data_IF_200828787263
#
_entry.id   IF_200828787263
#
_cell.length_a   1.000
_cell.length_b   1.000
_cell.length_c   1.000
_cell.angle_alpha   90.00
_cell.angle_beta   90.00
_cell.angle_gamma   90.00
#
_symmetry.space_group_name_H-M   'P 1'
#
loop_
_entity.id
_entity.type
_entity.pdbx_description
1 polymer ?
2 non-polymer ?
3 water ?
#
# COMPACT_ATOMS: atom_id res chain seq x y z
N UNK A 2 -5.57 8.99 -23.00
CA UNK A 2 -5.77 8.78 -21.53
C UNK A 2 -4.42 8.56 -20.84
N UNK A 3 -4.39 8.69 -19.53
CA UNK A 3 -3.17 8.47 -18.75
C UNK A 3 -3.09 6.99 -18.39
N UNK A 4 -2.34 6.23 -19.19
CA UNK A 4 -2.19 4.80 -18.92
C UNK A 4 -0.96 4.49 -18.09
N UNK A 5 -0.97 3.32 -17.47
CA UNK A 5 0.14 2.85 -16.64
C UNK A 5 0.68 1.55 -17.22
N UNK A 6 1.90 1.20 -16.81
CA UNK A 6 2.51 -0.05 -17.22
C UNK A 6 3.17 -0.60 -15.97
N UNK A 7 3.16 -1.94 -15.82
CA UNK A 7 3.76 -2.56 -14.64
C UNK A 7 5.26 -2.27 -14.51
N UNK A 8 5.74 -2.27 -13.28
CA UNK A 8 7.16 -2.04 -13.03
C UNK A 8 7.80 -3.37 -12.69
N UNK A 9 8.19 -4.11 -13.73
CA UNK A 9 8.81 -5.42 -13.58
C UNK A 9 10.04 -5.44 -12.68
N UNK A 10 10.79 -4.34 -12.68
CA UNK A 10 12.00 -4.26 -11.86
C UNK A 10 11.73 -4.34 -10.36
N UNK A 11 10.46 -4.27 -9.98
CA UNK A 11 10.04 -4.31 -8.57
C UNK A 11 9.80 -5.73 -8.05
N UNK A 12 9.77 -6.70 -8.95
CA UNK A 12 9.51 -8.10 -8.56
C UNK A 12 10.59 -8.70 -7.66
N UNK A 13 10.21 -9.09 -6.42
CA UNK A 13 11.12 -9.68 -5.44
C UNK A 13 11.41 -11.13 -5.81
N UNK A 14 12.54 -11.64 -5.36
CA UNK A 14 12.91 -13.01 -5.65
C UNK A 14 13.81 -13.55 -4.54
N UNK A 15 13.63 -14.82 -4.20
CA UNK A 15 14.40 -15.51 -3.19
C UNK A 15 14.27 -14.89 -1.80
N UNK A 16 13.06 -14.44 -1.47
CA UNK A 16 12.82 -13.85 -0.17
C UNK A 16 12.91 -14.92 0.92
N UNK A 17 13.20 -14.49 2.14
CA UNK A 17 13.32 -15.39 3.26
C UNK A 17 11.93 -15.57 3.92
N UNK A 18 11.32 -16.72 3.67
CA UNK A 18 10.01 -16.99 4.25
C UNK A 18 8.85 -16.77 3.30
N UNK A 19 9.13 -16.17 2.14
CA UNK A 19 8.11 -15.93 1.13
C UNK A 19 8.69 -16.47 -0.17
N UNK A 20 8.16 -17.62 -0.60
CA UNK A 20 8.64 -18.29 -1.79
C UNK A 20 8.38 -17.60 -3.12
N UNK A 21 9.10 -18.05 -4.15
CA UNK A 21 8.93 -17.51 -5.49
C UNK A 21 7.60 -17.97 -6.03
N UNK A 22 7.17 -19.15 -5.56
CA UNK A 22 5.90 -19.73 -5.96
C UNK A 22 4.76 -18.81 -5.50
N UNK A 23 4.95 -18.19 -4.33
CA UNK A 23 3.96 -17.28 -3.78
C UNK A 23 4.00 -15.94 -4.51
N UNK A 24 5.21 -15.46 -4.78
CA UNK A 24 5.41 -14.19 -5.46
C UNK A 24 4.89 -14.18 -6.90
N UNK A 25 5.08 -15.27 -7.62
CA UNK A 25 4.66 -15.37 -9.03
C UNK A 25 3.23 -14.92 -9.34
N UNK A 26 2.21 -15.61 -8.80
CA UNK A 26 0.84 -15.20 -9.11
C UNK A 26 0.49 -13.82 -8.56
N UNK A 27 1.08 -13.47 -7.41
CA UNK A 27 0.80 -12.17 -6.79
C UNK A 27 1.25 -11.02 -7.69
N UNK A 28 2.45 -11.14 -8.25
CA UNK A 28 3.01 -10.12 -9.12
C UNK A 28 2.48 -10.18 -10.55
N UNK A 29 2.58 -11.37 -11.16
CA UNK A 29 2.18 -11.58 -12.54
C UNK A 29 0.68 -11.56 -12.83
N UNK A 30 -0.13 -12.05 -11.91
CA UNK A 30 -1.58 -12.08 -12.14
C UNK A 30 -2.35 -10.95 -11.47
N UNK A 31 -2.24 -10.86 -10.15
CA UNK A 31 -2.95 -9.84 -9.40
C UNK A 31 -2.50 -8.41 -9.67
N UNK A 32 -1.24 -8.12 -9.37
CA UNK A 32 -0.70 -6.79 -9.59
C UNK A 32 -0.90 -6.30 -11.03
N UNK A 33 -0.47 -7.11 -12.00
CA UNK A 33 -0.60 -6.73 -13.39
C UNK A 33 -2.06 -6.62 -13.83
N UNK A 34 -2.94 -7.35 -13.13
CA UNK A 34 -4.35 -7.30 -13.44
C UNK A 34 -4.96 -5.95 -13.10
N UNK A 35 -4.47 -5.36 -12.01
CA UNK A 35 -4.94 -4.04 -11.57
C UNK A 35 -4.48 -2.98 -12.57
N UNK A 36 -3.28 -3.15 -13.10
CA UNK A 36 -2.74 -2.21 -14.07
C UNK A 36 -3.59 -2.25 -15.34
N UNK A 37 -3.89 -3.45 -15.80
CA UNK A 37 -4.70 -3.64 -17.01
C UNK A 37 -6.10 -3.04 -16.86
N UNK A 38 -6.75 -3.31 -15.74
CA UNK A 38 -8.09 -2.79 -15.51
C UNK A 38 -8.13 -1.29 -15.34
N UNK A 39 -7.11 -0.73 -14.69
CA UNK A 39 -7.03 0.72 -14.49
C UNK A 39 -6.99 1.36 -15.88
N UNK A 40 -6.20 0.77 -16.78
CA UNK A 40 -6.07 1.29 -18.13
C UNK A 40 -7.38 1.26 -18.90
N UNK A 41 -8.16 0.19 -18.73
CA UNK A 41 -9.45 0.05 -19.39
C UNK A 41 -10.38 1.16 -18.90
N UNK A 42 -10.39 1.37 -17.59
CA UNK A 42 -11.21 2.40 -16.97
C UNK A 42 -10.84 3.78 -17.52
N UNK A 43 -9.54 4.03 -17.69
CA UNK A 43 -9.09 5.32 -18.22
C UNK A 43 -9.61 5.56 -19.63
N UNK A 44 -9.59 4.51 -20.46
CA UNK A 44 -10.09 4.62 -21.83
C UNK A 44 -11.57 4.93 -21.86
N UNK A 45 -12.35 4.21 -21.05
CA UNK A 45 -13.79 4.41 -20.99
C UNK A 45 -14.17 5.74 -20.38
N UNK A 46 -13.37 6.21 -19.43
CA UNK A 46 -13.60 7.48 -18.76
C UNK A 46 -13.33 8.62 -19.77
N UNK A 47 -12.43 8.39 -20.71
CA UNK A 47 -12.09 9.40 -21.73
C UNK A 47 -13.20 9.56 -22.77
N UNK A 48 -14.04 8.54 -22.91
CA UNK A 48 -15.13 8.60 -23.87
C UNK A 48 -16.34 9.30 -23.23
N UNK A 49 -16.49 10.58 -23.56
CA UNK A 49 -17.57 11.41 -23.02
C UNK A 49 -18.97 10.89 -23.32
N UNK A 50 -19.11 10.02 -24.31
CA UNK A 50 -20.41 9.47 -24.65
C UNK A 50 -20.74 8.28 -23.77
N UNK A 51 -19.74 7.43 -23.52
CA UNK A 51 -19.91 6.26 -22.67
C UNK A 51 -20.07 6.73 -21.22
N UNK A 52 -19.06 7.45 -20.73
CA UNK A 52 -19.10 7.98 -19.38
C UNK A 52 -19.69 9.38 -19.48
N UNK A 53 -20.98 9.45 -19.78
CA UNK A 53 -21.65 10.73 -19.93
C UNK A 53 -21.76 11.44 -18.58
N UNK A 54 -21.04 12.55 -18.46
CA UNK A 54 -21.05 13.32 -17.22
C UNK A 54 -22.41 13.94 -16.88
N UNK A 55 -23.20 14.26 -17.89
CA UNK A 55 -24.51 14.86 -17.66
C UNK A 55 -25.48 13.86 -17.06
N UNK A 56 -25.18 12.57 -17.17
CA UNK A 56 -26.03 11.52 -16.63
C UNK A 56 -25.55 11.04 -15.26
N UNK A 57 -24.53 11.70 -14.70
CA UNK A 57 -24.00 11.34 -13.39
C UNK A 57 -25.13 11.23 -12.37
N UNK A 58 -25.20 10.07 -11.72
CA UNK A 58 -26.25 9.78 -10.74
C UNK A 58 -25.68 8.82 -9.70
N UNK A 59 -26.00 9.05 -8.43
CA UNK A 59 -25.49 8.22 -7.34
C UNK A 59 -26.13 6.84 -7.18
N UNK A 60 -27.28 6.61 -7.80
CA UNK A 60 -27.95 5.32 -7.73
C UNK A 60 -27.32 4.36 -8.72
N UNK A 61 -26.98 4.91 -9.88
CA UNK A 61 -26.32 4.18 -10.96
C UNK A 61 -26.11 5.11 -12.15
N UNK A 62 -24.91 5.04 -12.71
CA UNK A 62 -24.53 5.79 -13.91
C UNK A 62 -23.17 5.25 -14.34
N UNK A 63 -22.93 5.16 -15.65
CA UNK A 63 -21.66 4.66 -16.14
C UNK A 63 -20.50 5.43 -15.52
N UNK A 64 -20.64 6.75 -15.44
CA UNK A 64 -19.61 7.60 -14.86
C UNK A 64 -19.27 7.19 -13.42
N UNK A 65 -20.32 7.01 -12.61
CA UNK A 65 -20.14 6.63 -11.22
C UNK A 65 -19.38 5.32 -11.04
N UNK A 66 -19.86 4.26 -11.71
CA UNK A 66 -19.24 2.94 -11.58
C UNK A 66 -17.77 2.94 -11.97
N UNK A 67 -17.43 3.69 -13.03
CA UNK A 67 -16.05 3.80 -13.49
C UNK A 67 -15.18 4.49 -12.43
N UNK A 68 -15.72 5.54 -11.81
CA UNK A 68 -14.97 6.26 -10.80
C UNK A 68 -14.79 5.42 -9.53
N UNK A 69 -15.79 4.60 -9.22
CA UNK A 69 -15.73 3.73 -8.04
C UNK A 69 -14.59 2.74 -8.22
N UNK A 70 -14.60 2.01 -9.33
CA UNK A 70 -13.55 1.02 -9.57
C UNK A 70 -12.20 1.63 -9.90
N UNK A 71 -12.17 2.90 -10.28
CA UNK A 71 -10.91 3.55 -10.57
C UNK A 71 -10.08 3.58 -9.29
N UNK A 72 -10.74 3.85 -8.16
CA UNK A 72 -10.04 3.90 -6.87
C UNK A 72 -9.57 2.51 -6.46
N UNK A 73 -10.38 1.49 -6.75
CA UNK A 73 -10.05 0.11 -6.41
C UNK A 73 -8.79 -0.34 -7.14
N UNK A 74 -8.78 -0.13 -8.46
CA UNK A 74 -7.66 -0.55 -9.28
C UNK A 74 -6.41 0.31 -9.12
N UNK A 75 -6.57 1.63 -9.02
CA UNK A 75 -5.40 2.49 -8.88
C UNK A 75 -4.70 2.21 -7.56
N UNK A 76 -5.48 2.04 -6.49
CA UNK A 76 -4.90 1.73 -5.19
C UNK A 76 -4.26 0.35 -5.24
N UNK A 77 -4.88 -0.54 -5.99
CA UNK A 77 -4.35 -1.88 -6.17
C UNK A 77 -2.96 -1.78 -6.76
N UNK A 78 -2.79 -0.91 -7.76
CA UNK A 78 -1.48 -0.72 -8.39
C UNK A 78 -0.47 -0.11 -7.40
N UNK A 79 -0.80 1.08 -6.89
CA UNK A 79 0.07 1.81 -5.97
C UNK A 79 0.50 1.03 -4.73
N UNK A 80 -0.45 0.44 -4.04
CA UNK A 80 -0.16 -0.33 -2.82
C UNK A 80 0.75 -1.51 -3.11
N UNK A 81 0.53 -2.19 -4.23
CA UNK A 81 1.37 -3.32 -4.59
C UNK A 81 2.80 -2.88 -4.92
N UNK A 82 2.94 -1.73 -5.59
CA UNK A 82 4.26 -1.23 -5.93
C UNK A 82 5.03 -0.85 -4.68
N UNK A 83 4.33 -0.32 -3.68
CA UNK A 83 4.96 0.07 -2.42
C UNK A 83 5.34 -1.18 -1.62
N UNK A 84 4.53 -2.22 -1.77
CA UNK A 84 4.74 -3.50 -1.09
C UNK A 84 5.95 -4.25 -1.65
N UNK A 85 5.92 -4.57 -2.94
CA UNK A 85 7.03 -5.29 -3.57
C UNK A 85 8.32 -4.50 -3.52
N UNK A 86 8.23 -3.19 -3.74
CA UNK A 86 9.39 -2.33 -3.74
C UNK A 86 10.18 -2.25 -2.45
N UNK A 87 9.57 -2.65 -1.34
CA UNK A 87 10.28 -2.58 -0.07
C UNK A 87 10.73 -3.94 0.45
N UNK A 88 10.72 -4.96 -0.41
CA UNK A 88 11.14 -6.31 -0.01
C UNK A 88 12.45 -6.73 -0.68
N UNK A 89 13.41 -7.17 0.12
CA UNK A 89 14.71 -7.65 -0.37
C UNK A 89 15.02 -8.90 0.42
N UNK A 90 15.62 -9.93 -0.23
CA UNK A 90 15.96 -11.18 0.45
C UNK A 90 16.79 -10.98 1.72
N UNK A 91 16.20 -11.36 2.85
CA UNK A 91 16.87 -11.23 4.14
C UNK A 91 16.85 -9.83 4.73
N UNK A 92 16.28 -8.88 4.01
CA UNK A 92 16.21 -7.52 4.51
C UNK A 92 17.46 -6.72 4.18
N UNK A 93 17.43 -5.43 4.48
CA UNK A 93 18.58 -4.57 4.20
C UNK A 93 18.52 -3.29 5.02
N UNK A 94 19.68 -2.85 5.51
CA UNK A 94 19.77 -1.64 6.30
C UNK A 94 19.08 -1.74 7.63
N UNK A 95 18.77 -0.58 8.21
CA UNK A 95 18.10 -0.48 9.50
C UNK A 95 17.33 0.84 9.53
N UNK A 96 16.31 0.93 10.40
CA UNK A 96 15.56 2.18 10.44
C UNK A 96 16.48 3.33 10.91
N UNK A 97 16.40 4.47 10.25
CA UNK A 97 17.22 5.62 10.58
C UNK A 97 16.94 6.14 11.98
N UNK A 98 17.88 6.91 12.53
CA UNK A 98 17.72 7.48 13.86
C UNK A 98 16.52 8.42 13.86
N UNK A 99 16.37 9.18 12.80
CA UNK A 99 15.25 10.10 12.67
C UNK A 99 13.92 9.35 12.71
N UNK A 100 13.87 8.22 12.00
CA UNK A 100 12.65 7.40 11.97
C UNK A 100 12.37 6.82 13.35
N UNK A 101 13.40 6.29 14.00
CA UNK A 101 13.24 5.71 15.33
C UNK A 101 12.73 6.73 16.34
N UNK A 102 13.23 7.95 16.25
CA UNK A 102 12.83 9.00 17.19
C UNK A 102 11.36 9.39 17.03
N UNK A 103 10.92 9.51 15.78
CA UNK A 103 9.54 9.88 15.48
C UNK A 103 8.60 8.77 15.97
N UNK A 104 8.97 7.52 15.71
CA UNK A 104 8.18 6.36 16.13
C UNK A 104 8.08 6.37 17.66
N UNK A 105 9.19 6.74 18.29
CA UNK A 105 9.25 6.77 19.74
C UNK A 105 8.27 7.78 20.32
N UNK A 106 8.26 8.98 19.78
CA UNK A 106 7.36 10.00 20.29
C UNK A 106 5.90 9.86 19.86
N UNK A 107 5.66 9.33 18.67
CA UNK A 107 4.29 9.15 18.18
C UNK A 107 3.64 7.85 18.59
N UNK A 108 4.39 6.75 18.51
CA UNK A 108 3.87 5.44 18.84
C UNK A 108 4.27 4.92 20.23
N UNK A 109 5.47 5.27 20.68
CA UNK A 109 5.92 4.81 21.98
C UNK A 109 7.22 4.04 21.93
N UNK A 110 7.63 3.62 20.74
CA UNK A 110 8.87 2.88 20.60
C UNK A 110 8.78 1.86 19.51
N UNK A 111 9.93 1.33 19.09
CA UNK A 111 9.97 0.31 18.04
C UNK A 111 9.17 -0.91 18.43
N UNK A 112 9.27 -1.29 19.70
CA UNK A 112 8.54 -2.43 20.22
C UNK A 112 7.03 -2.24 20.12
N UNK A 113 6.57 -1.06 20.51
CA UNK A 113 5.15 -0.73 20.47
C UNK A 113 4.67 -0.67 19.02
N UNK A 114 5.49 -0.10 18.15
CA UNK A 114 5.16 0.03 16.72
C UNK A 114 5.03 -1.32 16.02
N UNK A 115 5.97 -2.22 16.27
CA UNK A 115 5.92 -3.54 15.65
C UNK A 115 4.67 -4.28 16.09
N UNK A 116 4.35 -4.17 17.37
CA UNK A 116 3.18 -4.81 17.94
C UNK A 116 1.92 -4.22 17.33
N UNK A 117 1.94 -2.91 17.12
CA UNK A 117 0.81 -2.21 16.54
C UNK A 117 0.59 -2.63 15.09
N UNK A 118 1.68 -2.75 14.34
CA UNK A 118 1.59 -3.15 12.94
C UNK A 118 1.09 -4.58 12.79
N UNK A 119 1.60 -5.49 13.62
CA UNK A 119 1.19 -6.89 13.56
C UNK A 119 -0.29 -6.99 13.90
N UNK A 120 -0.73 -6.21 14.88
CA UNK A 120 -2.12 -6.19 15.31
C UNK A 120 -3.05 -5.74 14.19
N UNK A 121 -2.67 -4.64 13.52
CA UNK A 121 -3.45 -4.10 12.42
C UNK A 121 -3.49 -5.11 11.27
N UNK A 122 -2.37 -5.78 11.03
CA UNK A 122 -2.29 -6.78 9.97
C UNK A 122 -3.20 -7.97 10.26
N UNK A 123 -3.38 -8.29 11.54
CA UNK A 123 -4.24 -9.39 11.93
C UNK A 123 -5.72 -8.97 11.98
N UNK A 124 -5.95 -7.68 12.24
CA UNK A 124 -7.31 -7.16 12.36
C UNK A 124 -7.96 -6.73 11.06
N UNK A 125 -7.16 -6.47 10.03
CA UNK A 125 -7.71 -6.02 8.75
C UNK A 125 -7.70 -6.99 7.58
N UNK A 126 -8.75 -6.89 6.78
CA UNK A 126 -8.98 -7.78 5.65
C UNK A 126 -8.27 -7.44 4.35
N UNK A 127 -7.63 -6.28 4.29
CA UNK A 127 -6.95 -5.88 3.07
C UNK A 127 -5.49 -5.48 3.20
N UNK A 128 -5.21 -4.47 4.00
CA UNK A 128 -3.84 -3.97 4.19
C UNK A 128 -3.65 -3.36 5.57
N UNK A 129 -2.39 -3.23 5.97
CA UNK A 129 -2.02 -2.61 7.24
C UNK A 129 -0.93 -1.63 6.82
N UNK A 130 -1.14 -0.34 7.08
CA UNK A 130 -0.19 0.68 6.68
C UNK A 130 0.34 1.57 7.81
N UNK A 131 1.64 1.82 7.80
CA UNK A 131 2.26 2.74 8.76
C UNK A 131 2.60 3.92 7.87
N UNK A 132 2.06 5.09 8.18
CA UNK A 132 2.34 6.25 7.36
C UNK A 132 2.29 7.55 8.13
N UNK A 133 2.60 8.64 7.43
CA UNK A 133 2.56 9.97 8.05
C UNK A 133 1.26 10.67 7.67
N UNK A 134 0.50 11.05 8.69
CA UNK A 134 -0.76 11.75 8.51
C UNK A 134 -0.39 13.23 8.33
N UNK A 135 -0.58 13.75 7.11
CA UNK A 135 -0.22 15.14 6.83
C UNK A 135 -1.02 16.18 7.59
N UNK A 136 -2.17 15.78 8.14
CA UNK A 136 -3.01 16.71 8.88
C UNK A 136 -2.57 16.93 10.32
N UNK A 137 -1.87 15.95 10.90
CA UNK A 137 -1.40 16.07 12.28
C UNK A 137 0.12 15.99 12.39
N UNK A 138 0.77 15.53 11.33
CA UNK A 138 2.22 15.39 11.33
C UNK A 138 2.67 14.22 12.18
N UNK A 139 1.76 13.30 12.46
CA UNK A 139 2.07 12.13 13.29
C UNK A 139 2.02 10.84 12.50
N UNK A 140 2.84 9.87 12.92
CA UNK A 140 2.85 8.56 12.28
C UNK A 140 1.62 7.86 12.82
N UNK A 141 0.89 7.19 11.94
CA UNK A 141 -0.32 6.47 12.32
C UNK A 141 -0.41 5.13 11.60
N UNK A 142 -1.11 4.18 12.22
CA UNK A 142 -1.30 2.87 11.62
C UNK A 142 -2.71 2.93 11.03
N UNK A 143 -2.81 2.69 9.74
CA UNK A 143 -4.07 2.72 9.02
C UNK A 143 -4.39 1.33 8.45
N UNK A 144 -5.46 0.72 8.92
CA UNK A 144 -5.83 -0.59 8.41
C UNK A 144 -6.90 -0.44 7.34
N UNK A 145 -6.82 -1.23 6.28
CA UNK A 145 -7.79 -1.17 5.20
C UNK A 145 -8.44 -2.54 5.01
N UNK A 146 -9.73 -2.54 4.68
CA UNK A 146 -10.43 -3.81 4.45
C UNK A 146 -10.38 -4.23 2.98
N UNK A 147 -9.89 -3.32 2.13
CA UNK A 147 -9.76 -3.55 0.70
C UNK A 147 -8.84 -2.44 0.18
N UNK A 148 -8.48 -2.48 -1.11
CA UNK A 148 -7.59 -1.46 -1.67
C UNK A 148 -8.14 -0.05 -1.50
N UNK A 149 -9.47 0.08 -1.55
CA UNK A 149 -10.13 1.38 -1.46
C UNK A 149 -11.15 1.53 -0.32
N UNK A 150 -10.96 0.81 0.77
CA UNK A 150 -11.89 0.89 1.89
C UNK A 150 -11.15 1.14 3.21
N UNK A 151 -11.43 2.31 3.80
CA UNK A 151 -10.86 2.80 5.06
C UNK A 151 -9.54 3.57 4.95
N UNK A 152 -9.14 3.85 3.71
CA UNK A 152 -7.91 4.59 3.46
C UNK A 152 -8.07 6.00 4.01
N UNK A 153 -7.03 6.50 4.68
CA UNK A 153 -7.07 7.86 5.19
C UNK A 153 -6.58 8.79 4.08
N UNK A 154 -7.34 9.84 3.80
CA UNK A 154 -6.96 10.81 2.79
C UNK A 154 -5.67 11.49 3.26
N UNK A 155 -4.77 11.78 2.31
CA UNK A 155 -3.52 12.46 2.63
C UNK A 155 -2.37 11.67 3.22
N UNK A 156 -2.63 10.45 3.69
CA UNK A 156 -1.59 9.63 4.30
C UNK A 156 -0.43 9.29 3.36
N UNK A 157 0.80 9.52 3.82
CA UNK A 157 1.99 9.20 3.05
C UNK A 157 2.47 7.86 3.61
N UNK A 158 2.33 6.77 2.83
CA UNK A 158 2.72 5.41 3.23
C UNK A 158 4.21 5.17 3.38
N UNK A 159 4.60 4.53 4.48
CA UNK A 159 6.00 4.22 4.72
C UNK A 159 6.15 2.71 4.65
N UNK A 160 5.33 1.99 5.42
CA UNK A 160 5.36 0.53 5.44
C UNK A 160 3.96 0.03 5.05
N UNK A 161 3.90 -0.85 4.07
CA UNK A 161 2.63 -1.39 3.57
C UNK A 161 2.62 -2.91 3.60
N UNK A 162 1.68 -3.49 4.34
CA UNK A 162 1.57 -4.94 4.43
C UNK A 162 0.27 -5.42 3.78
N UNK A 163 0.39 -6.29 2.81
CA UNK A 163 -0.75 -6.85 2.10
C UNK A 163 -1.32 -8.00 2.95
N UNK A 164 -2.60 -7.91 3.31
CA UNK A 164 -3.21 -8.98 4.10
C UNK A 164 -4.26 -9.75 3.30
N UNK A 165 -4.35 -9.47 2.01
CA UNK A 165 -5.29 -10.20 1.15
C UNK A 165 -4.82 -11.64 1.19
N UNK A 166 -5.75 -12.58 1.10
CA UNK A 166 -5.41 -13.99 1.16
C UNK A 166 -4.43 -14.45 0.09
N UNK A 167 -4.47 -13.85 -1.10
CA UNK A 167 -3.56 -14.24 -2.17
C UNK A 167 -2.10 -13.92 -1.85
N UNK A 168 -1.88 -13.04 -0.88
CA UNK A 168 -0.53 -12.64 -0.50
C UNK A 168 0.25 -13.70 0.27
N UNK A 169 -0.45 -14.59 0.97
CA UNK A 169 0.20 -15.63 1.78
C UNK A 169 -0.36 -17.04 1.70
N UNK A 170 -1.48 -17.23 1.00
CA UNK A 170 -2.09 -18.54 0.91
C UNK A 170 -1.27 -19.68 0.32
N UNK A 171 -0.38 -19.37 -0.61
CA UNK A 171 0.45 -20.40 -1.23
C UNK A 171 1.42 -21.00 -0.20
N UNK A 172 2.04 -20.13 0.60
CA UNK A 172 3.01 -20.56 1.60
C UNK A 172 2.44 -20.97 2.95
N UNK A 173 1.50 -20.20 3.45
CA UNK A 173 0.95 -20.45 4.79
C UNK A 173 -0.52 -20.81 4.90
N UNK A 174 -1.20 -20.87 3.78
CA UNK A 174 -2.63 -21.18 3.78
C UNK A 174 -3.32 -20.18 4.71
N UNK A 175 -4.15 -20.65 5.64
CA UNK A 175 -4.85 -19.76 6.56
C UNK A 175 -3.98 -19.06 7.61
N UNK A 176 -2.75 -19.53 7.80
CA UNK A 176 -1.86 -18.98 8.82
C UNK A 176 -1.20 -17.64 8.49
N UNK A 177 -1.84 -16.56 8.91
CA UNK A 177 -1.34 -15.21 8.67
C UNK A 177 -0.13 -14.77 9.52
N UNK A 178 -0.12 -15.11 10.83
CA UNK A 178 1.00 -14.71 11.69
C UNK A 178 2.41 -15.02 11.18
N UNK A 179 2.67 -16.27 10.74
CA UNK A 179 4.01 -16.55 10.25
C UNK A 179 4.37 -15.73 9.01
N UNK A 180 3.36 -15.36 8.23
CA UNK A 180 3.57 -14.55 7.03
C UNK A 180 4.00 -13.14 7.44
N UNK A 181 3.36 -12.59 8.46
CA UNK A 181 3.68 -11.26 8.94
C UNK A 181 5.13 -11.23 9.45
N UNK A 182 5.54 -12.28 10.16
CA UNK A 182 6.91 -12.37 10.65
C UNK A 182 7.88 -12.40 9.48
N UNK A 183 7.56 -13.18 8.46
CA UNK A 183 8.40 -13.30 7.28
C UNK A 183 8.53 -11.95 6.58
N UNK A 184 7.44 -11.19 6.52
CA UNK A 184 7.45 -9.87 5.89
C UNK A 184 8.48 -8.98 6.58
N UNK A 185 8.46 -8.97 7.91
CA UNK A 185 9.41 -8.16 8.68
C UNK A 185 10.87 -8.56 8.46
N UNK A 186 11.11 -9.84 8.15
CA UNK A 186 12.47 -10.32 7.92
C UNK A 186 13.06 -9.84 6.59
N UNK A 187 12.19 -9.41 5.67
CA UNK A 187 12.67 -8.98 4.37
C UNK A 187 12.51 -7.50 4.06
N UNK A 188 12.34 -6.68 5.09
CA UNK A 188 12.17 -5.25 4.88
C UNK A 188 13.45 -4.54 4.45
N UNK A 189 13.36 -3.81 3.34
CA UNK A 189 14.49 -3.04 2.83
C UNK A 189 14.38 -1.66 3.49
N UNK A 190 15.09 -1.47 4.59
CA UNK A 190 15.07 -0.22 5.32
C UNK A 190 15.63 0.99 4.58
N UNK A 191 16.43 0.75 3.54
CA UNK A 191 16.98 1.84 2.75
C UNK A 191 15.80 2.53 2.07
N UNK A 192 14.87 1.72 1.56
CA UNK A 192 13.67 2.20 0.89
C UNK A 192 12.76 2.95 1.86
N UNK A 193 12.47 2.33 3.00
CA UNK A 193 11.61 2.94 4.01
C UNK A 193 12.21 4.25 4.54
N UNK A 194 13.50 4.27 4.82
CA UNK A 194 14.17 5.47 5.33
C UNK A 194 14.06 6.63 4.33
N UNK A 195 14.18 6.32 3.04
CA UNK A 195 14.07 7.34 2.01
C UNK A 195 12.65 7.88 1.97
N UNK A 196 11.68 6.98 2.05
CA UNK A 196 10.28 7.38 2.04
C UNK A 196 10.02 8.34 3.19
N UNK A 197 10.59 8.02 4.36
CA UNK A 197 10.42 8.86 5.55
C UNK A 197 11.01 10.25 5.36
N UNK A 198 12.21 10.32 4.80
CA UNK A 198 12.88 11.60 4.56
C UNK A 198 12.00 12.49 3.69
N UNK A 199 11.49 11.91 2.61
CA UNK A 199 10.62 12.64 1.67
C UNK A 199 9.32 13.05 2.34
N UNK A 200 8.75 12.14 3.13
CA UNK A 200 7.51 12.39 3.83
C UNK A 200 7.65 13.59 4.78
N UNK A 201 8.74 13.61 5.53
CA UNK A 201 8.99 14.70 6.47
C UNK A 201 9.24 16.03 5.77
N UNK A 202 9.97 15.98 4.66
CA UNK A 202 10.23 17.20 3.89
C UNK A 202 8.91 17.74 3.36
N UNK A 203 8.05 16.82 2.89
CA UNK A 203 6.74 17.19 2.38
C UNK A 203 5.87 17.79 3.49
N UNK A 204 5.94 17.21 4.68
CA UNK A 204 5.15 17.70 5.81
C UNK A 204 5.52 19.13 6.18
N UNK A 205 6.80 19.48 6.00
CA UNK A 205 7.25 20.82 6.34
C UNK A 205 6.53 21.86 5.49
N UNK A 206 6.22 21.51 4.24
CA UNK A 206 5.51 22.41 3.32
C UNK A 206 4.00 22.35 3.58
N UNK A 207 3.54 21.26 4.17
CA UNK A 207 2.13 21.02 4.47
C UNK A 207 1.67 21.38 5.89
N UNK A 208 2.58 21.69 6.80
CA UNK A 208 2.15 22.00 8.16
C UNK A 208 1.19 23.17 8.19
N UNK A 209 0.21 23.07 9.08
CA UNK A 209 -0.84 24.08 9.24
C UNK A 209 -1.70 24.16 7.97
N UNK A 210 -1.93 23.00 7.36
CA UNK A 210 -2.74 22.91 6.14
C UNK A 210 -4.15 23.44 6.44
N UNK A 211 -4.69 23.01 7.57
CA UNK A 211 -5.99 23.46 8.02
C UNK A 211 -5.66 24.50 9.10
N UNK A 212 -6.16 25.72 8.94
CA UNK A 212 -5.89 26.78 9.90
C UNK A 212 -7.15 27.21 10.65
#
# INVERSE_FOLDING_TARGET
GVHKLEPKDHLKPQNLEGISNEQIEPHFEAHYKGYVAKYNEIQEKLADQNFADRSKANQNYSEYRELKVEETFNYMGVVLHELYFGMLTPGGKGEPSEALKKKIEEDIGGLDACTNELKAAAMAFRGWAILGLDIFSGRLVVNGLDAHNVYNLTGLIPLIVIDTYEHAYYVDYKNKRPPYIDAFFKNINWDVVNERFEKAMKAYEALKDFIK
#
